data_IF_608864080533
#
_entry.id   IF_608864080533
#
_cell.length_a   1.000
_cell.length_b   1.000
_cell.length_c   1.000
_cell.angle_alpha   90.00
_cell.angle_beta   90.00
_cell.angle_gamma   90.00
#
_symmetry.space_group_name_H-M   'P 1'
#
loop_
_entity.id
_entity.type
_entity.pdbx_description
1 polymer ?
#
# COMPACT_ATOMS: atom_id res chain seq x y z
N UNK A 1 10.44 29.41 -12.45
CA UNK A 1 10.72 28.80 -11.04
C UNK A 1 9.26 28.67 -10.67
N UNK A 2 9.16 27.40 -10.45
CA UNK A 2 7.89 27.35 -9.04
C UNK A 2 8.40 26.93 -7.49
N UNK A 3 7.65 27.64 -6.92
CA UNK A 3 8.26 28.16 -5.35
C UNK A 3 6.59 27.39 -4.29
N UNK A 4 6.03 26.13 -4.77
CA UNK A 4 5.86 25.51 -3.86
C UNK A 4 4.09 25.73 -3.09
N UNK A 5 3.65 26.96 -3.69
CA UNK A 5 2.51 27.28 -3.29
C UNK A 5 1.59 26.59 -3.44
N UNK A 6 1.17 25.25 -4.10
CA UNK A 6 0.52 24.13 -4.04
C UNK A 6 1.09 22.97 -3.87
N UNK A 7 2.60 22.89 -2.93
CA UNK A 7 2.92 21.85 -2.69
C UNK A 7 1.65 20.37 -1.97
N UNK A 8 1.43 20.96 -0.89
CA UNK A 8 0.25 20.20 -0.09
C UNK A 8 -0.65 19.49 -0.96
N UNK A 9 -1.06 20.05 -2.21
CA UNK A 9 -2.01 19.46 -3.24
C UNK A 9 -1.65 18.58 -4.12
N UNK A 10 -0.05 18.67 -4.65
CA UNK A 10 0.72 17.63 -5.52
C UNK A 10 0.95 16.58 -4.60
N UNK A 11 1.49 16.35 -3.18
CA UNK A 11 2.04 15.65 -2.88
C UNK A 11 1.36 14.55 -2.14
N UNK A 12 -0.27 15.00 -1.67
CA UNK A 12 -1.57 14.53 -1.69
C UNK A 12 -2.29 13.48 -2.74
N UNK A 13 -1.68 14.08 -3.82
CA UNK A 13 -2.49 13.91 -5.23
C UNK A 13 -1.51 12.87 -5.05
N UNK A 14 -0.20 12.95 -5.20
CA UNK A 14 0.75 11.43 -5.49
C UNK A 14 0.65 10.28 -4.30
N UNK A 15 0.52 10.78 -3.32
CA UNK A 15 0.47 9.79 -2.07
C UNK A 15 -0.96 9.12 -2.27
N UNK A 16 -1.56 9.42 -2.66
CA UNK A 16 -3.18 9.03 -2.09
C UNK A 16 -3.08 8.32 -3.76
N UNK A 17 -2.68 8.59 -5.18
CA UNK A 17 -2.83 8.08 -5.70
C UNK A 17 -2.43 6.24 -5.90
N UNK A 18 -1.57 6.28 -5.05
CA UNK A 18 -1.13 4.85 -4.63
C UNK A 18 -2.39 3.68 -4.62
N UNK A 19 -2.36 2.54 -5.73
CA UNK A 19 -3.57 1.60 -5.86
C UNK A 19 -3.68 1.09 -4.49
N UNK A 20 -3.56 0.79 -3.23
CA UNK A 20 -3.82 0.31 -2.16
C UNK A 20 -4.38 1.28 -1.62
N UNK A 21 -3.98 2.73 -1.31
CA UNK A 21 -5.08 3.40 -1.02
C UNK A 21 -6.09 3.81 -1.93
N UNK A 22 -6.07 4.78 -3.08
CA UNK A 22 -6.75 5.20 -3.39
C UNK A 22 -8.21 4.03 -3.80
N UNK A 23 -7.78 2.50 -4.32
CA UNK A 23 -9.21 1.54 -4.27
C UNK A 23 -9.87 1.75 -2.62
N UNK A 24 -9.00 2.40 -1.23
CA UNK A 24 -9.47 2.15 0.20
C UNK A 24 -8.77 0.55 0.79
N UNK A 25 -7.86 0.08 0.28
CA UNK A 25 -7.63 -0.92 0.52
C UNK A 25 -7.02 -1.16 2.30
N UNK A 26 -6.71 0.18 2.29
CA UNK A 26 -6.28 0.30 3.80
C UNK A 26 -6.54 2.09 4.39
N UNK A 27 -6.63 2.26 5.83
CA UNK A 27 -6.73 3.45 6.31
C UNK A 27 -6.11 4.07 6.44
N UNK A 28 -6.42 5.25 5.76
CA UNK A 28 -5.45 6.80 6.05
C UNK A 28 -5.86 7.54 7.13
N UNK A 29 -4.35 7.71 7.53
CA UNK A 29 -4.07 8.40 8.84
C UNK A 29 -3.19 9.61 8.66
N UNK A 30 -3.94 10.98 8.59
CA UNK A 30 -3.04 12.19 7.87
C UNK A 30 -3.02 13.12 9.52
N UNK A 31 -2.09 14.09 8.92
CA UNK A 31 -1.75 14.71 10.40
C UNK A 31 -0.88 14.25 11.57
N UNK A 32 0.08 13.30 11.20
CA UNK A 32 0.16 12.57 12.31
C UNK A 32 2.00 13.31 12.54
N UNK A 33 1.89 14.52 13.40
CA UNK A 33 3.21 15.30 13.39
C UNK A 33 4.37 14.60 13.87
N UNK A 34 4.59 13.56 14.88
CA UNK A 34 5.60 12.50 15.08
C UNK A 34 5.21 10.78 14.99
N UNK A 35 4.45 10.66 15.92
CA UNK A 35 4.28 9.31 15.86
C UNK A 35 2.46 9.13 16.54
N UNK A 36 1.75 8.40 16.04
CA UNK A 36 0.17 7.91 16.71
C UNK A 36 0.58 6.64 17.65
N UNK A 37 -0.04 6.64 18.33
CA UNK A 37 -0.84 4.90 19.01
C UNK A 37 -1.38 4.61 18.92
N UNK A 38 -1.36 3.45 18.35
CA UNK A 38 -2.41 2.49 18.35
C UNK A 38 -2.79 1.43 19.37
N UNK A 39 -3.64 1.75 19.96
CA UNK A 39 -4.22 1.04 21.21
C UNK A 39 -5.36 -0.54 21.00
N UNK A 40 -4.70 -1.20 21.37
CA UNK A 40 -5.89 -2.70 21.51
C UNK A 40 -5.70 -2.66 22.89
N UNK A 41 -7.20 -2.70 23.29
CA UNK A 41 -7.78 -3.19 24.82
C UNK A 41 -8.14 -4.98 24.50
N UNK A 42 -7.75 -5.78 24.88
CA UNK A 42 -8.19 -7.22 25.23
C UNK A 42 -8.85 -7.02 26.34
N UNK A 43 -9.70 -8.32 26.52
CA UNK A 43 -10.61 -8.49 28.02
C UNK A 43 -10.73 -9.85 27.51
N UNK A 44 -10.69 -10.98 28.87
CA UNK A 44 -10.66 -12.18 28.57
C UNK A 44 -12.36 -12.10 29.18
N UNK A 45 -13.00 -13.59 29.46
CA UNK A 45 -14.54 -13.64 29.51
C UNK A 45 -14.68 -12.87 30.69
N UNK A 46 -15.50 -11.87 30.79
CA UNK A 46 -15.96 -10.67 31.78
C UNK A 46 -17.63 -11.75 32.19
N UNK A 47 -18.04 -12.28 31.58
CA UNK A 47 -19.61 -12.70 32.52
C UNK A 47 -19.11 -14.11 33.23
N UNK A 48 -19.23 -14.12 34.78
CA UNK A 48 -19.67 -15.28 35.35
C UNK A 48 -20.89 -15.54 36.02
N UNK A 49 -20.71 -16.79 36.81
CA UNK A 49 -22.37 -17.06 37.42
C UNK A 49 -22.00 -15.84 38.74
N UNK A 50 -23.18 -15.27 38.93
CA UNK A 50 -23.69 -14.28 40.39
C UNK A 50 -23.28 -14.87 41.63
N UNK A 51 -22.22 -14.50 42.23
CA UNK A 51 -22.18 -15.25 43.69
C UNK A 51 -22.38 -13.83 44.77
N UNK A 52 -22.25 -13.93 46.04
CA UNK A 52 -22.32 -13.05 47.21
C UNK A 52 -21.07 -12.69 47.19
N UNK A 53 -20.27 -12.87 46.85
CA UNK A 53 -18.97 -12.10 46.79
C UNK A 53 -18.31 -11.31 44.91
N UNK A 54 -17.44 -10.34 46.03
CA UNK A 54 -17.20 -9.91 44.38
C UNK A 54 -15.45 -10.54 44.56
N UNK A 55 -15.56 -11.16 43.04
CA UNK A 55 -14.68 -11.77 43.12
C UNK A 55 -13.76 -11.48 41.34
N UNK A 56 -12.79 -11.02 41.23
CA UNK A 56 -12.50 -10.06 39.72
C UNK A 56 -12.26 -11.25 38.87
N UNK A 57 -12.76 -11.34 37.72
CA UNK A 57 -12.89 -12.49 36.71
C UNK A 57 -12.57 -12.05 35.54
N UNK A 58 -11.88 -10.94 35.21
CA UNK A 58 -11.00 -10.94 33.94
C UNK A 58 -9.89 -9.95 34.47
N UNK A 59 -8.94 -9.81 33.16
CA UNK A 59 -7.72 -9.20 33.23
C UNK A 59 -8.29 -7.69 32.45
N UNK A 60 -8.18 -6.47 32.08
CA UNK A 60 -8.01 -5.90 30.83
C UNK A 60 -6.60 -5.18 30.58
N UNK A 61 -5.82 -6.08 29.13
CA UNK A 61 -4.78 -5.97 29.14
C UNK A 61 -5.11 -4.69 27.83
N UNK A 62 -3.58 -4.15 27.88
CA UNK A 62 -3.92 -2.59 26.85
C UNK A 62 -2.26 -2.92 26.51
N UNK A 63 -2.61 -3.42 24.85
CA UNK A 63 -1.14 -3.17 24.01
C UNK A 63 -1.35 -2.44 22.90
N UNK A 64 -0.12 -1.80 23.20
CA UNK A 64 0.07 -0.62 22.23
C UNK A 64 0.91 -0.72 20.83
N UNK A 65 0.96 -0.25 19.59
CA UNK A 65 1.91 -0.42 18.42
C UNK A 65 1.80 1.07 18.31
N UNK A 66 3.07 1.40 17.46
CA UNK A 66 3.63 2.90 17.40
C UNK A 66 3.57 2.65 15.98
N UNK A 67 2.35 4.21 15.35
CA UNK A 67 3.23 4.27 13.83
C UNK A 67 3.47 5.30 13.79
N UNK A 68 5.11 5.71 13.18
CA UNK A 68 5.72 6.49 13.21
C UNK A 68 5.91 6.88 11.41
N UNK A 69 5.71 7.77 11.11
CA UNK A 69 6.22 7.89 9.50
C UNK A 69 7.80 8.71 9.35
N UNK A 70 8.42 8.28 8.84
CA UNK A 70 9.11 8.57 8.25
C UNK A 70 9.36 9.70 7.00
N UNK A 71 10.69 10.81 6.99
CA UNK A 71 10.85 11.88 6.08
C UNK A 71 11.33 11.25 5.17
N UNK A 72 10.80 11.38 4.12
CA UNK A 72 11.38 10.80 2.45
C UNK A 72 11.30 12.29 1.83
N UNK A 73 12.64 12.01 0.91
CA UNK A 73 13.30 13.10 -0.19
C UNK A 73 13.00 12.64 -1.04
N UNK A 74 12.69 13.46 -2.23
CA UNK A 74 13.02 13.35 -3.72
C UNK A 74 13.69 14.31 -4.34
N UNK A 75 15.01 13.80 -4.40
CA UNK A 75 15.78 14.92 -5.53
C UNK A 75 16.75 14.58 -6.75
N UNK A 76 16.01 15.68 -7.48
CA UNK A 76 16.23 15.06 -8.84
C UNK A 76 17.28 16.05 -9.94
N UNK A 77 17.92 16.17 -10.56
CA UNK A 77 18.87 16.89 -11.57
C UNK A 77 18.06 16.71 -12.53
N UNK A 78 18.41 17.59 -13.43
CA UNK A 78 18.04 17.24 -15.13
C UNK A 78 18.57 18.47 -15.43
N UNK A 79 19.19 18.38 -16.77
CA UNK A 79 19.55 18.63 -17.83
C UNK A 79 18.82 19.51 -18.94
N UNK A 80 18.64 20.61 -18.85
CA UNK A 80 17.57 21.37 -19.82
C UNK A 80 18.17 21.16 -21.17
N UNK A 81 19.23 21.14 -21.61
CA UNK A 81 19.36 20.40 -23.02
C UNK A 81 19.39 19.23 -23.76
N UNK A 82 19.08 18.24 -22.65
CA UNK A 82 18.20 17.04 -23.15
C UNK A 82 17.06 17.13 -23.47
N UNK A 83 16.02 17.94 -23.32
CA UNK A 83 14.92 18.06 -23.53
C UNK A 83 14.66 19.34 -24.40
N UNK A 84 15.52 19.88 -24.65
CA UNK A 84 15.26 21.05 -25.69
C UNK A 84 14.46 21.08 -26.93
N UNK A 85 15.40 19.64 -27.55
CA UNK A 85 15.20 19.34 -29.43
C UNK A 85 13.72 18.36 -28.67
N UNK A 86 13.81 18.05 -28.13
CA UNK A 86 12.09 17.10 -27.89
C UNK A 86 10.94 17.66 -27.62
N UNK A 87 11.17 19.13 -26.52
CA UNK A 87 9.99 19.83 -26.36
C UNK A 87 9.89 20.62 -27.27
N UNK A 88 10.87 21.67 -27.89
CA UNK A 88 10.80 22.32 -29.16
C UNK A 88 10.24 22.41 -30.16
N UNK A 89 9.85 20.76 -30.74
CA UNK A 89 9.37 19.81 -31.83
C UNK A 89 8.25 20.22 -31.44
N UNK A 90 7.63 20.13 -30.48
CA UNK A 90 5.19 20.46 -29.77
C UNK A 90 5.69 21.80 -29.44
N UNK A 91 6.57 22.87 -29.24
CA UNK A 91 5.77 24.21 -28.44
C UNK A 91 7.04 25.18 -29.16
N UNK A 92 7.09 25.78 -29.89
CA UNK A 92 7.93 26.42 -30.63
C UNK A 92 7.97 28.10 -29.59
N UNK A 93 9.14 28.07 -29.40
CA UNK A 93 9.69 29.60 -28.46
C UNK A 93 10.26 29.14 -26.81
N UNK A 94 11.09 28.17 -26.95
CA UNK A 94 12.34 27.35 -25.74
C UNK A 94 13.30 27.92 -26.57
N UNK A 95 13.78 28.46 -26.19
CA UNK A 95 15.28 28.86 -26.21
C UNK A 95 16.18 28.93 -25.05
N UNK A 96 17.29 28.10 -25.65
CA UNK A 96 18.91 28.30 -24.46
C UNK A 96 18.60 29.69 -23.74
N UNK A 97 18.67 29.48 -22.71
CA UNK A 97 18.55 30.81 -21.40
C UNK A 97 17.53 31.68 -21.09
N UNK A 98 16.36 31.25 -21.45
CA UNK A 98 15.26 31.79 -21.20
C UNK A 98 14.43 30.81 -19.64
N UNK A 99 14.21 31.50 -19.16
CA UNK A 99 13.57 30.83 -17.93
C UNK A 99 12.49 29.63 -18.45
N UNK A 100 12.14 28.58 -17.26
CA UNK A 100 11.22 27.31 -17.77
C UNK A 100 9.71 27.86 -18.00
N UNK A 101 9.32 27.40 -19.40
CA UNK A 101 7.54 27.47 -19.06
C UNK A 101 6.74 27.18 -17.81
N UNK A 102 6.16 27.51 -17.37
CA UNK A 102 5.31 26.64 -16.75
C UNK A 102 4.60 25.82 -16.76
N UNK A 103 4.69 25.34 -18.28
CA UNK A 103 4.00 23.98 -18.38
C UNK A 103 4.83 23.04 -18.22
N UNK A 104 6.42 22.96 -18.37
CA UNK A 104 7.16 22.07 -18.45
C UNK A 104 7.15 22.05 -16.49
N UNK A 105 7.13 22.82 -16.03
CA UNK A 105 7.15 22.68 -14.62
C UNK A 105 6.11 21.79 -14.06
N UNK A 106 4.24 21.96 -14.50
CA UNK A 106 3.84 21.21 -14.15
C UNK A 106 3.96 19.57 -14.77
N UNK A 107 4.36 19.60 -16.07
CA UNK A 107 4.49 17.99 -16.48
C UNK A 107 5.67 17.73 -15.59
N UNK A 108 6.96 17.91 -15.21
CA UNK A 108 7.58 17.56 -14.47
C UNK A 108 7.24 16.82 -13.27
N UNK A 109 6.33 17.71 -13.14
CA UNK A 109 5.35 17.48 -11.18
C UNK A 109 5.04 16.51 -11.75
N UNK A 110 4.03 16.33 -12.28
CA UNK A 110 3.07 15.41 -12.67
C UNK A 110 3.86 14.01 -13.03
N UNK A 111 4.92 14.06 -13.52
CA UNK A 111 5.64 12.54 -13.81
C UNK A 111 6.40 12.00 -12.33
N UNK A 112 6.77 12.88 -11.78
CA UNK A 112 7.29 12.53 -10.59
C UNK A 112 6.39 12.32 -9.19
N UNK A 113 5.25 12.84 -9.62
CA UNK A 113 4.29 12.49 -9.01
C UNK A 113 3.74 10.72 -8.85
N UNK A 114 3.63 10.70 -10.37
CA UNK A 114 3.16 9.56 -10.96
C UNK A 114 4.26 8.20 -10.51
N UNK A 115 5.77 8.86 -10.59
CA UNK A 115 6.93 7.67 -10.00
C UNK A 115 6.60 7.55 -8.28
N UNK A 116 6.16 9.12 -7.14
CA UNK A 116 6.36 8.75 -5.98
C UNK A 116 5.43 7.62 -6.01
N UNK A 117 3.38 7.80 -6.98
CA UNK A 117 2.95 6.97 -6.47
C UNK A 117 3.52 5.67 -6.64
N UNK A 118 3.83 5.47 -7.29
CA UNK A 118 4.08 3.84 -7.83
C UNK A 118 5.30 2.97 -6.66
N UNK A 119 6.49 3.83 -6.33
CA UNK A 119 7.14 3.88 -5.07
C UNK A 119 6.35 3.74 -3.63
N UNK A 120 5.52 4.63 -3.33
CA UNK A 120 4.61 4.50 -2.53
C UNK A 120 3.65 2.98 -2.14
N UNK A 121 3.25 2.69 -3.12
CA UNK A 121 2.90 1.93 -3.50
C UNK A 121 3.61 -0.27 -3.57
N UNK A 122 4.81 0.49 -3.94
CA UNK A 122 5.66 -0.60 -3.65
C UNK A 122 6.00 -0.37 -2.12
N UNK A 123 6.72 0.50 -1.27
CA UNK A 123 6.71 0.76 -0.17
C UNK A 123 5.94 0.27 0.87
N UNK A 124 4.59 0.17 0.58
CA UNK A 124 3.67 -0.12 1.24
C UNK A 124 3.61 -1.47 1.60
N UNK A 125 4.00 -2.53 0.72
CA UNK A 125 3.75 -3.68 0.81
C UNK A 125 5.55 -3.93 1.34
N UNK A 126 6.40 -3.63 0.42
CA UNK A 126 7.83 -4.82 0.67
C UNK A 126 8.86 -3.93 0.70
N UNK A 127 8.44 -2.54 1.60
CA UNK A 127 9.10 -1.72 1.95
C UNK A 127 10.39 -2.55 3.06
N UNK A 128 11.75 -2.26 3.10
CA UNK A 128 12.46 -2.81 4.03
C UNK A 128 13.79 -1.84 4.42
N UNK A 129 13.85 -0.85 5.18
CA UNK A 129 14.46 0.39 5.58
C UNK A 129 16.36 -0.43 6.29
N UNK A 130 16.56 -1.84 5.45
CA UNK A 130 17.88 -2.65 5.79
C UNK A 130 17.84 -2.61 4.39
N UNK A 131 17.35 -2.79 3.01
CA UNK A 131 17.52 -2.81 1.96
C UNK A 131 18.07 -1.29 1.30
N UNK A 132 19.49 -1.46 0.33
CA UNK A 132 19.57 -0.90 -0.14
C UNK A 132 18.98 0.12 -1.43
N UNK A 133 17.73 -0.73 -1.86
CA UNK A 133 16.67 -0.41 -2.93
C UNK A 133 15.20 0.05 -2.72
N UNK A 134 15.31 -0.44 -1.06
CA UNK A 134 13.66 -0.31 -0.53
C UNK A 134 13.55 0.53 0.87
N UNK A 135 14.25 1.05 0.75
CA UNK A 135 14.68 1.71 2.57
C UNK A 135 13.55 3.06 2.81
N UNK A 136 12.95 3.03 1.96
CA UNK A 136 11.85 4.58 2.79
C UNK A 136 11.22 4.16 4.31
N UNK A 137 10.78 3.06 4.06
CA UNK A 137 9.99 2.67 5.26
C UNK A 137 10.09 0.96 5.78
N UNK A 138 9.61 0.69 6.93
CA UNK A 138 9.14 -0.92 6.83
C UNK A 138 7.84 -0.98 6.42
N UNK A 139 7.61 -2.04 5.47
CA UNK A 139 6.25 -2.32 4.70
C UNK A 139 5.47 -3.52 5.41
N UNK A 140 4.23 -3.70 5.06
CA UNK A 140 3.36 -4.62 6.02
C UNK A 140 4.24 -6.25 6.19
N UNK A 141 4.32 -6.42 4.48
CA UNK A 141 5.82 -7.57 4.48
C UNK A 141 6.62 -8.23 5.62
N UNK A 142 7.45 -7.04 5.67
CA UNK A 142 8.63 -7.05 6.74
C UNK A 142 7.55 -7.26 8.48
N UNK A 143 6.61 -6.12 8.66
CA UNK A 143 6.48 -5.65 9.65
C UNK A 143 5.47 -7.17 10.04
N UNK A 144 4.93 -7.59 9.14
CA UNK A 144 4.36 -9.11 9.47
C UNK A 144 4.79 -10.07 9.59
N UNK A 145 6.31 -10.28 9.04
CA UNK A 145 6.98 -11.30 9.00
C UNK A 145 7.18 -11.27 10.49
N UNK A 146 7.72 -10.07 10.63
CA UNK A 146 8.07 -9.49 12.33
C UNK A 146 7.16 -10.20 13.54
N UNK A 147 6.15 -9.77 13.17
CA UNK A 147 5.19 -10.73 14.03
C UNK A 147 4.55 -11.67 14.29
N UNK A 148 4.80 -12.98 12.98
CA UNK A 148 4.93 -14.44 12.79
C UNK A 148 6.19 -14.90 13.96
N UNK A 149 7.30 -13.97 13.58
CA UNK A 149 8.49 -14.58 14.12
C UNK A 149 8.20 -14.34 16.25
N UNK A 150 7.53 -13.07 15.85
CA UNK A 150 7.23 -12.46 17.93
C UNK A 150 6.69 -13.39 18.31
N UNK A 151 6.01 -14.33 17.40
CA UNK A 151 4.72 -14.75 18.20
C UNK A 151 2.70 -14.42 18.05
N UNK A 152 3.14 -13.27 17.90
CA UNK A 152 2.37 -12.07 17.85
C UNK A 152 0.62 -12.74 17.17
N UNK A 153 1.75 -13.42 15.71
CA UNK A 153 0.48 -13.97 14.40
C UNK A 153 0.43 -15.40 15.05
N UNK A 154 -0.76 -15.80 15.29
CA UNK A 154 -0.69 -17.56 15.72
C UNK A 154 -0.81 -18.49 14.83
N UNK A 155 0.28 -19.48 15.29
CA UNK A 155 0.93 -20.11 14.14
C UNK A 155 0.01 -21.23 13.01
N UNK A 156 -1.54 -21.16 13.23
CA UNK A 156 -2.50 -21.21 12.50
C UNK A 156 -2.74 -20.90 11.61
N UNK A 157 -2.55 -19.37 11.71
CA UNK A 157 -2.80 -18.14 10.46
C UNK A 157 -1.41 -17.65 10.21
N UNK A 158 -0.30 -18.15 10.21
CA UNK A 158 0.92 -17.99 9.75
C UNK A 158 1.10 -19.55 8.83
N UNK A 159 0.83 -19.22 7.32
CA UNK A 159 0.84 -20.40 6.20
C UNK A 159 2.28 -19.88 5.41
N UNK A 160 2.94 -20.66 5.36
CA UNK A 160 4.34 -20.69 4.48
C UNK A 160 3.45 -21.14 2.80
N UNK A 161 4.29 -19.91 2.02
CA UNK A 161 4.17 -19.63 0.75
C UNK A 161 5.04 -20.47 -0.06
N UNK A 162 4.41 -21.44 -1.31
CA UNK A 162 4.95 -21.62 -2.47
C UNK A 162 4.48 -21.19 -3.68
N UNK A 163 5.22 -21.20 -4.88
CA UNK A 163 5.28 -20.95 -5.98
C UNK A 163 3.78 -21.07 -6.48
N UNK A 164 2.81 -19.80 -6.63
CA UNK A 164 1.66 -19.61 -7.37
C UNK A 164 1.53 -19.96 -8.36
N UNK A 165 0.93 -20.82 -9.06
CA UNK A 165 0.35 -21.25 -10.44
C UNK A 165 -1.13 -21.42 -10.65
N UNK A 166 -1.67 -21.35 -11.88
CA UNK A 166 -3.10 -21.60 -12.10
C UNK A 166 -3.88 -23.05 -11.79
N UNK A 167 -2.62 -23.91 -11.33
CA UNK A 167 -3.14 -25.59 -11.07
C UNK A 167 -3.47 -25.17 -9.21
N UNK A 168 -2.22 -24.54 -8.52
CA UNK A 168 -2.94 -24.29 -7.24
C UNK A 168 -3.15 -23.47 -6.55
N UNK A 169 -3.48 -22.17 -7.29
CA UNK A 169 -4.08 -20.55 -6.68
C UNK A 169 -5.33 -20.95 -5.63
N UNK A 170 -6.25 -21.57 -6.64
CA UNK A 170 -7.65 -21.63 -5.60
C UNK A 170 -7.46 -22.43 -4.65
N UNK A 171 -6.59 -23.47 -4.70
CA UNK A 171 -6.22 -24.31 -3.40
C UNK A 171 -5.93 -23.48 -1.99
N UNK A 172 -4.88 -22.69 -2.30
CA UNK A 172 -3.55 -22.11 -1.69
C UNK A 172 -4.80 -20.44 -0.98
N UNK A 173 -5.65 -20.05 -1.72
CA UNK A 173 -6.31 -18.80 -1.58
C UNK A 173 -7.89 -20.17 -0.64
N UNK A 174 -8.33 -20.66 -0.50
CA UNK A 174 -8.93 -21.04 0.20
C UNK A 174 -8.17 -22.09 1.52
N UNK A 175 -7.11 -22.12 1.25
CA UNK A 175 -5.90 -22.48 2.65
C UNK A 175 -6.45 -21.44 3.46
N UNK A 176 -6.04 -20.31 2.81
CA UNK A 176 -5.80 -18.94 3.73
C UNK A 176 -7.05 -18.51 4.05
N UNK A 177 -8.44 -18.41 3.25
CA UNK A 177 -9.67 -18.24 3.46
C UNK A 177 -9.83 -19.45 4.44
N UNK A 178 -9.69 -20.19 5.11
CA UNK A 178 -9.81 -21.55 6.06
C UNK A 178 -9.16 -21.19 7.46
N UNK A 179 -8.17 -20.15 7.21
CA UNK A 179 -7.14 -19.87 8.14
C UNK A 179 -7.61 -18.80 9.00
N UNK A 180 -8.25 -18.12 8.53
CA UNK A 180 -9.43 -16.88 8.64
C UNK A 180 -10.06 -17.44 10.56
N UNK A 181 -9.80 -16.21 11.41
CA UNK A 181 -10.73 -16.96 12.45
C UNK A 181 -12.10 -16.30 12.69
N UNK A 182 -13.00 -17.32 12.92
CA UNK A 182 -14.25 -17.31 12.85
C UNK A 182 -15.27 -15.80 13.57
N UNK A 183 -14.15 -15.20 14.44
CA UNK A 183 -14.77 -13.71 14.44
C UNK A 183 -14.66 -13.06 13.55
N UNK A 184 -14.11 -13.17 12.47
CA UNK A 184 -13.44 -12.15 11.13
C UNK A 184 -14.15 -12.53 9.95
N UNK A 185 -14.60 -13.63 10.06
CA UNK A 185 -15.49 -14.75 8.94
C UNK A 185 -17.17 -13.58 8.54
N UNK A 186 -17.03 -12.78 7.76
CA UNK A 186 -18.66 -12.10 7.10
C UNK A 186 -18.04 -10.68 7.41
N UNK A 187 -17.19 -10.42 7.98
CA UNK A 187 -17.15 -8.82 7.95
C UNK A 187 -16.78 -7.68 6.82
N UNK A 188 -17.51 -7.19 6.64
CA UNK A 188 -17.48 -6.61 5.21
C UNK A 188 -15.95 -5.66 4.98
N UNK A 189 -15.74 -5.51 5.47
CA UNK A 189 -14.13 -4.80 5.75
C UNK A 189 -12.74 -5.83 5.51
N UNK A 190 -13.36 -6.91 6.01
CA UNK A 190 -12.34 -8.16 5.46
C UNK A 190 -11.98 -8.06 3.80
N UNK A 191 -10.37 -8.29 3.97
CA UNK A 191 -10.27 -8.28 2.37
C UNK A 191 -9.19 -9.31 2.48
N UNK A 192 -8.43 -10.59 1.38
CA UNK A 192 -7.74 -10.74 0.42
C UNK A 192 -6.84 -10.61 -0.38
N UNK A 193 -5.64 -9.62 0.56
CA UNK A 193 -4.51 -8.66 -0.50
C UNK A 193 -4.22 -10.21 -1.30
N UNK A 194 -3.50 -9.70 -2.68
CA UNK A 194 -3.10 -10.62 -3.37
C UNK A 194 -2.49 -9.56 -4.02
N UNK A 195 -1.35 -10.54 -4.99
CA UNK A 195 -0.54 -9.78 -6.35
C UNK A 195 -1.20 -9.64 -7.48
N UNK A 196 -0.96 -8.70 -7.98
CA UNK A 196 -1.48 -8.71 -9.68
C UNK A 196 -1.33 -9.94 -10.48
N UNK A 197 -0.17 -10.79 -10.16
CA UNK A 197 -0.23 -12.19 -10.76
C UNK A 197 -0.80 -13.10 -10.21
N UNK A 198 -1.21 -13.27 -8.98
CA UNK A 198 -1.95 -13.93 -8.07
C UNK A 198 -3.00 -13.80 -8.67
N UNK A 199 -4.04 -12.54 -8.96
CA UNK A 199 -5.22 -12.40 -8.96
C UNK A 199 -5.56 -13.28 -10.56
N UNK A 200 -4.38 -12.62 -11.67
CA UNK A 200 -4.20 -13.09 -13.28
C UNK A 200 -4.53 -14.87 -13.47
N UNK A 201 -3.91 -15.52 -11.62
CA UNK A 201 -3.59 -16.80 -11.97
C UNK A 201 -4.78 -17.65 -11.59
N UNK A 202 -5.44 -16.61 -10.88
CA UNK A 202 -6.73 -17.01 -10.07
C UNK A 202 -8.19 -16.81 -10.90
N UNK A 203 -7.82 -15.70 -12.27
CA UNK A 203 -9.18 -15.40 -13.08
C UNK A 203 -8.87 -16.45 -14.30
N UNK A 204 -7.67 -17.14 -14.70
CA UNK A 204 -7.54 -18.19 -15.15
C UNK A 204 -7.61 -19.48 -14.60
N UNK A 205 -7.63 -20.04 -13.38
CA UNK A 205 -7.71 -21.23 -12.69
C UNK A 205 -9.27 -21.64 -13.18
N UNK A 206 -10.08 -20.35 -12.84
CA UNK A 206 -11.64 -20.03 -12.80
C UNK A 206 -12.04 -19.66 -14.52
N UNK A 207 -11.20 -19.70 -15.45
CA UNK A 207 -11.55 -19.45 -16.52
C UNK A 207 -11.33 -21.06 -17.67
N UNK A 208 -11.05 -21.90 -16.95
CA UNK A 208 -10.98 -23.42 -17.02
C UNK A 208 -9.47 -23.31 -18.19
N UNK A 209 -8.39 -22.88 -18.32
CA UNK A 209 -7.47 -23.06 -19.21
C UNK A 209 -7.04 -24.00 -18.34
N UNK A 210 -6.71 -24.46 -17.70
CA UNK A 210 -6.12 -25.92 -16.77
C UNK A 210 -6.97 -27.43 -17.07
N UNK A 211 -5.87 -28.37 -17.32
CA UNK A 211 -6.90 -29.62 -17.61
C UNK A 211 -8.10 -29.98 -17.16
N UNK A 212 -8.49 -29.50 -15.97
CA UNK A 212 -9.70 -29.70 -15.22
C UNK A 212 -10.60 -28.54 -14.68
N UNK A 213 -10.66 -27.55 -15.33
CA UNK A 213 -10.95 -25.98 -15.20
C UNK A 213 -12.23 -26.32 -14.92
N UNK A 214 -13.39 -25.59 -14.68
CA UNK A 214 -14.97 -25.16 -14.99
C UNK A 214 -14.37 -24.79 -16.80
N UNK A 215 -15.45 -25.20 -17.01
CA UNK A 215 -15.11 -24.63 -18.60
C UNK A 215 -15.25 -23.39 -19.13
N UNK A 216 -15.11 -23.23 -20.00
CA UNK A 216 -14.92 -21.60 -20.91
C UNK A 216 -16.53 -20.56 -20.38
N UNK A 217 -17.54 -21.26 -19.56
CA UNK A 217 -18.60 -20.89 -19.12
C UNK A 217 -18.62 -20.56 -17.51
N UNK A 218 -17.53 -21.33 -17.03
CA UNK A 218 -17.65 -21.08 -15.43
C UNK A 218 -18.63 -22.10 -14.79
N UNK A 219 -18.57 -21.47 -13.84
CA UNK A 219 -19.54 -22.52 -12.81
C UNK A 219 -20.96 -22.07 -13.07
N UNK A 220 -21.60 -20.61 -13.13
CA UNK A 220 -22.63 -20.04 -13.93
C UNK A 220 -22.76 -19.70 -14.97
N UNK A 221 -22.27 -20.32 -16.31
CA UNK A 221 -22.36 -19.55 -17.73
C UNK A 221 -22.03 -18.22 -17.51
N UNK A 222 -21.03 -17.67 -16.53
CA UNK A 222 -20.59 -15.92 -16.63
C UNK A 222 -19.19 -15.73 -17.65
N UNK A 223 -18.83 -16.98 -17.65
CA UNK A 223 -16.97 -17.14 -18.33
C UNK A 223 -16.65 -16.32 -17.23
N UNK A 224 -14.92 -16.25 -18.15
CA UNK A 224 -14.15 -15.23 -17.01
C UNK A 224 -14.64 -13.20 -16.99
N UNK A 225 -15.63 -13.32 -17.57
CA UNK A 225 -16.49 -11.84 -17.68
C UNK A 225 -16.61 -11.22 -16.07
N UNK A 226 -16.64 -12.24 -15.03
CA UNK A 226 -17.30 -11.28 -13.68
C UNK A 226 -16.23 -10.39 -13.29
N UNK A 227 -15.19 -10.27 -13.77
CA UNK A 227 -13.92 -9.64 -13.34
C UNK A 227 -14.78 -8.24 -13.77
N UNK A 228 -15.52 -8.06 -15.03
CA UNK A 228 -16.54 -6.96 -15.02
C UNK A 228 -17.21 -6.26 -13.93
N UNK A 229 -17.87 -6.89 -12.68
CA UNK A 229 -18.33 -6.23 -11.95
C UNK A 229 -17.55 -6.13 -10.48
N UNK A 230 -16.59 -5.76 -10.84
CA UNK A 230 -15.78 -4.64 -9.73
C UNK A 230 -15.13 -5.31 -8.70
N UNK A 231 -15.41 -6.57 -8.65
CA UNK A 231 -14.92 -7.37 -6.80
C UNK A 231 -14.25 -8.78 -7.24
N UNK A 232 -13.81 -9.76 -7.35
CA UNK A 232 -13.23 -11.13 -6.96
C UNK A 232 -13.61 -11.47 -5.67
N UNK A 233 -14.02 -12.46 -5.69
CA UNK A 233 -14.19 -12.98 -4.31
C UNK A 233 -14.20 -14.49 -4.41
N UNK A 234 -13.64 -15.13 -3.21
CA UNK A 234 -13.06 -16.56 -2.50
C UNK A 234 -14.06 -17.04 -1.29
N UNK A 235 -15.03 -17.73 -1.17
CA UNK A 235 -15.71 -18.06 -0.17
C UNK A 235 -16.79 -17.19 0.30
N UNK A 236 -16.45 -16.26 -0.61
CA UNK A 236 -17.79 -14.82 0.28
C UNK A 236 -16.61 -13.83 0.93
N UNK A 237 -15.17 -13.68 0.55
CA UNK A 237 -14.23 -12.68 1.25
C UNK A 237 -13.99 -12.39 -0.63
N UNK A 238 -14.02 -10.99 0.10
CA UNK A 238 -13.46 -10.30 -1.42
C UNK A 238 -12.01 -9.99 -1.56
N UNK A 239 -11.54 -9.82 -2.61
CA UNK A 239 -9.80 -10.38 -2.90
C UNK A 239 -10.12 -8.43 -3.48
N UNK A 240 -8.48 -7.99 -3.17
CA UNK A 240 -7.96 -7.37 -3.17
C UNK A 240 -7.17 -7.19 -3.79
N UNK A 241 -7.11 -6.59 -5.08
CA UNK A 241 -5.68 -6.60 -5.69
C UNK A 241 -4.40 -5.38 -5.44
N UNK A 242 -3.32 -5.74 -5.05
CA UNK A 242 -2.69 -4.64 -4.81
C UNK A 242 -1.44 -5.06 -5.45
N UNK A 243 -0.47 -3.89 -6.53
CA UNK A 243 0.08 -4.29 -7.55
C UNK A 243 1.74 -4.42 -6.61
N UNK A 244 1.86 -3.96 -5.37
CA UNK A 244 3.09 -3.60 -4.62
C UNK A 244 3.21 -4.86 -3.97
N UNK A 245 2.25 -5.79 -3.62
CA UNK A 245 2.31 -7.08 -3.09
C UNK A 245 3.69 -7.95 -3.94
N UNK A 246 4.20 -8.92 -2.76
CA UNK A 246 4.97 -9.68 -3.60
C UNK A 246 4.01 -11.15 -4.58
N UNK A 247 4.80 -11.62 -5.31
CA UNK A 247 3.87 -12.24 -6.43
C UNK A 247 3.43 -13.45 -6.04
N UNK A 248 3.80 -14.08 -4.90
CA UNK A 248 3.26 -15.20 -4.34
C UNK A 248 3.15 -15.70 -2.73
N UNK A 249 2.99 -14.08 -2.16
CA UNK A 249 2.08 -13.94 -1.02
C UNK A 249 1.11 -13.38 -0.81
N UNK A 250 0.45 -13.45 0.11
CA UNK A 250 -0.84 -13.17 0.55
C UNK A 250 -0.88 -12.92 1.42
N UNK A 251 -1.75 -11.85 1.88
CA UNK A 251 -2.33 -11.52 3.36
C UNK A 251 -3.95 -11.08 3.74
N UNK A 252 -4.28 -11.82 4.34
CA UNK A 252 -5.99 -11.54 4.98
C UNK A 252 -5.80 -10.37 6.27
N UNK A 253 -6.46 -9.05 6.31
CA UNK A 253 -6.30 -8.57 7.05
C UNK A 253 -8.16 -7.48 7.01
N UNK A 254 -8.62 -7.00 8.08
CA UNK A 254 -9.63 -5.76 7.59
C UNK A 254 -8.56 -4.79 7.23
N UNK A 255 -9.95 -4.17 6.43
CA UNK A 255 -8.76 -2.52 6.19
C UNK A 255 -8.70 -1.75 7.36
N UNK A 256 -9.74 -1.48 7.91
CA UNK A 256 -9.54 -1.08 9.76
C UNK A 256 -8.54 -1.36 10.42
N UNK A 257 -7.90 -2.15 10.03
CA UNK A 257 -6.40 -2.90 10.84
C UNK A 257 -5.46 -2.54 10.36
N UNK A 258 -5.43 -2.11 8.78
CA UNK A 258 -4.30 -1.44 8.23
C UNK A 258 -4.20 -0.43 7.86
N UNK A 259 -3.13 1.03 8.70
CA UNK A 259 -2.89 1.93 8.55
C UNK A 259 -1.49 2.50 7.72
N UNK A 260 -2.02 3.56 6.91
CA UNK A 260 -0.94 4.58 6.24
C UNK A 260 -0.86 5.97 7.05
N UNK A 261 0.11 6.15 7.40
CA UNK A 261 0.45 7.20 7.95
C UNK A 261 0.90 8.23 7.67
N UNK A 262 0.79 9.36 7.43
CA UNK A 262 1.52 10.82 6.57
C UNK A 262 1.66 11.87 6.97
N UNK A 263 2.15 12.95 7.12
CA UNK A 263 2.37 14.28 8.59
C UNK A 263 1.54 15.45 7.73
N UNK A 264 1.61 16.48 8.51
CA UNK A 264 0.47 17.29 8.67
C UNK A 264 1.17 17.75 6.66
N UNK A 265 0.17 17.39 6.30
CA UNK A 265 -0.04 18.02 4.76
C UNK A 265 0.55 19.60 4.38
N UNK A 266 0.33 20.01 5.13
CA UNK A 266 0.48 21.96 5.05
C UNK A 266 2.12 22.27 5.62
N UNK A 267 2.60 22.25 6.52
CA UNK A 267 3.88 22.36 6.97
C UNK A 267 5.00 21.87 6.62
N UNK A 268 5.23 20.20 6.25
CA UNK A 268 6.77 19.73 6.29
C UNK A 268 6.34 19.11 4.84
N UNK A 269 5.86 19.64 3.97
CA UNK A 269 6.06 19.15 2.60
C UNK A 269 6.23 20.05 1.82
N UNK A 270 7.40 19.91 0.94
CA UNK A 270 7.81 20.88 -0.08
C UNK A 270 8.16 20.37 -1.37
N UNK A 271 7.23 21.31 -2.24
CA UNK A 271 7.88 20.51 -3.79
C UNK A 271 8.50 22.22 -4.09
N UNK A 272 9.59 21.86 -4.90
CA UNK A 272 9.84 23.09 -5.37
C UNK A 272 10.97 22.35 -6.82
N UNK A 273 10.61 23.40 -7.63
CA UNK A 273 11.21 23.10 -9.50
C UNK A 273 12.02 24.58 -9.50
N UNK A 274 13.80 24.56 -9.41
CA UNK A 274 14.16 25.50 -9.33
C UNK A 274 15.12 25.07 -10.54
N UNK A 275 15.13 26.56 -11.56
CA UNK A 275 15.59 26.49 -12.50
C UNK A 275 17.49 27.27 -11.82
N UNK A 276 18.74 26.29 -12.25
CA UNK A 276 19.90 26.90 -11.71
C UNK A 276 20.50 28.22 -12.64
N UNK A 277 19.96 28.55 -13.63
CA UNK A 277 20.76 29.27 -14.56
C UNK A 277 21.10 30.81 -13.75
N UNK A 278 19.86 30.82 -12.89
CA UNK A 278 20.04 32.54 -12.21
C UNK A 278 21.15 32.40 -10.87
N UNK A 279 21.42 31.21 -10.61
CA UNK A 279 22.32 30.51 -9.42
C UNK A 279 23.70 29.94 -9.52
N UNK A 280 24.10 29.43 -10.32
CA UNK A 280 25.05 29.03 -10.59
C UNK A 280 25.19 29.33 -12.16
N UNK A 281 24.58 29.27 -13.23
CA UNK A 281 24.94 29.86 -14.72
C UNK A 281 24.58 28.06 -15.25
N UNK A 282 24.29 27.67 -14.44
CA UNK A 282 24.25 26.49 -15.01
C UNK A 282 22.87 25.63 -16.14
N UNK A 283 22.50 24.81 -16.87
CA UNK A 283 21.39 24.46 -17.79
C UNK A 283 21.04 23.04 -16.79
N UNK A 284 21.18 23.24 -15.39
CA UNK A 284 20.03 22.28 -14.98
C UNK A 284 18.90 23.04 -14.48
N UNK A 285 18.21 22.11 -14.05
CA UNK A 285 16.70 21.99 -13.56
C UNK A 285 16.87 20.91 -12.57
N UNK A 286 16.86 21.59 -11.16
CA UNK A 286 16.53 20.68 -9.89
C UNK A 286 14.62 20.71 -9.41
N UNK A 287 14.71 19.75 -8.79
CA UNK A 287 13.36 19.53 -8.11
C UNK A 287 13.64 18.46 -7.07
N UNK A 288 13.09 19.31 -6.27
CA UNK A 288 13.15 18.82 -4.58
C UNK A 288 11.61 18.57 -4.20
N UNK A 289 11.28 17.00 -3.93
CA UNK A 289 9.89 16.89 -3.03
C UNK A 289 10.26 16.37 -1.80
N UNK A 290 9.51 16.81 -0.20
CA UNK A 290 9.72 16.10 0.99
C UNK A 290 8.25 16.46 1.37
N UNK A 291 8.26 14.77 1.84
CA UNK A 291 6.93 14.11 2.51
C UNK A 291 7.61 13.00 3.79
N UNK A 292 6.43 13.09 4.26
CA UNK A 292 6.24 11.92 5.28
C UNK A 292 5.08 10.49 5.07
N UNK A 293 5.93 9.20 5.08
CA UNK A 293 5.14 8.35 4.93
C UNK A 293 5.15 7.44 5.79
N UNK A 294 4.01 6.37 6.30
CA UNK A 294 4.51 5.06 6.88
C UNK A 294 3.89 4.08 7.31
N UNK A 295 3.71 2.68 7.65
CA UNK A 295 2.67 1.99 7.85
C UNK A 295 2.64 1.46 8.77
N UNK A 296 1.97 0.62 9.44
CA UNK A 296 1.48 -0.06 10.83
C UNK A 296 -0.12 -0.85 10.87
N UNK A 297 0.13 -2.10 11.11
CA UNK A 297 -1.23 -2.59 11.95
C UNK A 297 -1.29 -2.44 13.13
N UNK A 298 -2.69 -2.95 13.82
CA UNK A 298 -3.41 -2.76 14.90
C UNK A 298 -2.85 -4.17 15.42
N UNK A 299 -3.95 -4.70 15.53
CA UNK A 299 -4.12 -5.90 15.85
C UNK A 299 -3.34 -7.16 14.93
N UNK A 300 -2.13 -8.50 15.17
CA UNK A 300 -1.72 -8.99 14.74
C UNK A 300 -2.48 -10.40 14.62
N UNK A 301 -3.28 -10.75 16.03
CA UNK A 301 -3.78 -11.87 15.95
C UNK A 301 -5.15 -11.84 14.74
N UNK A 302 -5.64 -10.67 14.42
CA UNK A 302 -6.64 -10.72 13.21
C UNK A 302 -5.72 -11.02 11.67
N UNK A 303 -4.67 -11.00 11.80
CA UNK A 303 -3.68 -11.16 10.73
C UNK A 303 -3.18 -12.26 9.94
N UNK A 304 -3.89 -13.08 8.78
CA UNK A 304 -3.70 -14.01 7.93
C UNK A 304 -2.39 -14.03 7.49
N UNK A 305 -0.94 -14.63 7.30
CA UNK A 305 -0.08 -14.00 6.59
C UNK A 305 -0.42 -15.79 5.73
N UNK A 306 0.29 -15.64 4.37
CA UNK A 306 0.88 -16.95 3.64
C UNK A 306 1.96 -15.87 2.81
N UNK A 307 3.02 -16.08 3.08
CA UNK A 307 4.23 -15.62 3.21
C UNK A 307 5.81 -16.62 3.28
#
# INVERSE_FOLDING_TARGET
TYAGQFAGEYIAAALLSASTIDDGGITVKSNIAFKEVIKKLATDAIVTAAGCDFNPTSTITLTERILQPTELQVNLQLCKYDFVNDWESEQMGFGLGQSLPPKFSDFLIAHVASKVAQNTEFNIWQGDTAAASKNSFDGFEKLIAAAVTAGDIPAGQALTSVALTAANIVEKLSDVVEAIPAALYGKEDLFVYVSSKAAKLYVQALGGFGANGLGANGVNGMGTQWWNNGSLTINGVKIFVSPGLSDDKMYVAQKSNLYFGTGLLNSTQEVKVLDMSDLDASNNVRMVMRFTSGVQFGIASDIVSYA
#
